data_IF_024933627185
#
_entry.id   IF_024933627185
#
_cell.length_a   1.000
_cell.length_b   1.000
_cell.length_c   1.000
_cell.angle_alpha   90.00
_cell.angle_beta   90.00
_cell.angle_gamma   90.00
#
_symmetry.space_group_name_H-M   'P 1'
#
loop_
_entity.id
_entity.type
_entity.pdbx_description
1 polymer ?
#
# COMPACT_ATOMS: atom_id res chain seq x y z
N UNK A 1 -16.02 0.70 -13.57
CA UNK A 1 -17.23 2.00 -12.63
C UNK A 1 -15.77 2.52 -12.95
N UNK A 2 -15.76 3.68 -13.36
CA UNK A 2 -14.66 4.77 -13.19
C UNK A 2 -14.27 5.06 -11.84
N UNK A 3 -12.94 4.92 -11.92
CA UNK A 3 -11.53 5.14 -11.03
C UNK A 3 -12.21 6.29 -9.80
N UNK A 4 -12.60 5.72 -8.04
CA UNK A 4 -12.82 7.03 -7.22
C UNK A 4 -11.96 6.69 -6.68
N UNK A 5 -11.77 7.88 -5.75
CA UNK A 5 -10.64 7.67 -4.80
C UNK A 5 -11.70 8.74 -3.53
N UNK A 6 -11.27 8.32 -2.32
CA UNK A 6 -11.92 9.01 -1.34
C UNK A 6 -10.75 9.21 0.17
N UNK A 7 -10.43 10.12 0.42
CA UNK A 7 -9.59 10.60 1.11
C UNK A 7 -10.18 10.86 2.70
N UNK A 8 -9.14 10.25 3.32
CA UNK A 8 -9.75 10.51 4.87
C UNK A 8 -9.02 11.01 5.45
N UNK A 9 -9.36 12.06 6.29
CA UNK A 9 -8.33 13.25 7.33
C UNK A 9 -8.85 13.07 8.48
N UNK A 10 -8.37 13.72 9.73
CA UNK A 10 -8.41 13.22 11.11
C UNK A 10 -7.57 12.04 12.11
N UNK A 11 -7.62 10.84 11.16
CA UNK A 11 -6.67 9.86 11.83
C UNK A 11 -5.58 9.91 12.21
N UNK A 12 -5.08 9.35 13.05
CA UNK A 12 -3.14 9.11 13.38
C UNK A 12 -2.36 8.89 11.72
N UNK A 13 -3.27 8.60 10.71
CA UNK A 13 -2.26 7.76 9.37
C UNK A 13 -3.36 8.72 8.63
N UNK A 14 -3.09 8.41 7.42
CA UNK A 14 -3.66 8.96 6.06
C UNK A 14 -4.43 7.19 5.52
N UNK A 15 -5.83 7.17 5.55
CA UNK A 15 -6.23 6.59 4.88
C UNK A 15 -7.24 6.87 3.60
N UNK A 16 -6.73 6.04 2.41
CA UNK A 16 -7.28 6.23 1.28
C UNK A 16 -7.70 4.89 1.16
N UNK A 17 -9.52 5.24 0.70
CA UNK A 17 -10.37 4.27 -0.12
C UNK A 17 -10.10 4.33 -1.45
N UNK A 18 -10.16 3.33 -2.03
CA UNK A 18 -9.66 3.35 -3.37
C UNK A 18 -10.92 2.38 -4.36
N UNK A 19 -11.63 2.60 -5.39
CA UNK A 19 -12.66 1.77 -5.59
C UNK A 19 -12.90 1.77 -7.46
N UNK A 20 -13.74 0.64 -8.08
CA UNK A 20 -13.58 1.15 -9.23
C UNK A 20 -12.62 0.01 -10.22
N UNK A 21 -12.61 -0.01 -11.46
CA UNK A 21 -11.62 -0.52 -12.08
C UNK A 21 -10.55 0.60 -12.65
N UNK A 22 -9.30 -0.04 -12.33
CA UNK A 22 -7.67 0.66 -12.18
C UNK A 22 -6.40 -0.70 -12.78
N UNK A 23 -6.08 0.13 -13.75
CA UNK A 23 -4.37 -0.24 -14.62
C UNK A 23 -3.47 0.50 -13.83
N UNK A 24 -2.44 -0.49 -14.55
CA UNK A 24 -1.03 -0.16 -13.49
C UNK A 24 -0.98 1.53 -13.27
N UNK A 25 -0.85 2.31 -14.24
CA UNK A 25 -1.03 3.84 -14.37
C UNK A 25 -1.96 4.22 -12.99
N UNK A 26 -3.19 3.70 -13.14
CA UNK A 26 -3.95 4.39 -11.98
C UNK A 26 -3.51 4.04 -10.64
N UNK A 27 -2.99 2.48 -10.06
CA UNK A 27 -2.41 2.23 -9.19
C UNK A 27 -1.33 3.12 -8.69
N UNK A 28 0.09 3.70 -9.82
CA UNK A 28 0.82 4.10 -9.64
C UNK A 28 0.35 5.97 -9.06
N UNK A 29 -0.96 6.49 -10.18
CA UNK A 29 -1.30 7.57 -9.42
C UNK A 29 -1.73 7.68 -8.15
N UNK A 30 -2.80 6.63 -7.93
CA UNK A 30 -3.16 7.01 -6.19
C UNK A 30 -2.11 6.68 -5.25
N UNK A 31 -0.70 6.05 -5.65
CA UNK A 31 0.10 5.93 -4.27
C UNK A 31 0.99 7.43 -4.57
N UNK A 32 1.01 7.89 -5.77
CA UNK A 32 1.94 8.46 -5.79
C UNK A 32 0.64 10.17 -5.04
N UNK A 33 0.08 10.30 -5.01
CA UNK A 33 -1.41 11.01 -4.46
C UNK A 33 -0.63 10.82 -2.77
N UNK A 34 -1.21 9.40 -2.54
CA UNK A 34 -1.31 9.29 -0.88
C UNK A 34 0.53 9.74 -0.72
N UNK A 35 1.34 9.39 -1.12
CA UNK A 35 2.51 9.93 -0.80
C UNK A 35 2.93 11.41 -0.94
N UNK A 36 2.43 12.16 -1.60
CA UNK A 36 2.08 13.68 -2.40
C UNK A 36 1.34 14.33 -0.97
N UNK A 37 0.49 13.76 -0.63
CA UNK A 37 -0.50 13.82 0.47
C UNK A 37 0.29 13.69 1.96
N UNK A 38 0.91 12.77 2.24
CA UNK A 38 1.33 12.46 3.56
C UNK A 38 2.98 13.31 3.49
N UNK A 39 3.44 14.04 2.41
CA UNK A 39 4.93 14.93 2.73
C UNK A 39 3.55 16.27 3.19
N UNK A 40 3.15 16.50 2.40
CA UNK A 40 2.22 18.00 2.61
C UNK A 40 1.77 18.13 3.83
N UNK A 41 0.86 16.84 4.55
CA UNK A 41 0.02 16.81 5.91
C UNK A 41 1.10 16.11 6.65
N UNK A 42 1.42 16.26 8.13
CA UNK A 42 2.37 15.69 8.73
C UNK A 42 2.22 13.98 8.92
N UNK A 43 1.09 13.09 8.15
CA UNK A 43 1.04 11.66 8.37
C UNK A 43 2.48 11.40 8.23
N UNK A 44 3.16 10.36 8.84
CA UNK A 44 4.02 9.79 8.44
C UNK A 44 3.50 8.21 8.09
N UNK A 45 2.27 7.29 8.41
CA UNK A 45 1.57 6.47 7.92
C UNK A 45 0.62 6.35 7.28
N UNK A 46 0.30 5.28 6.37
CA UNK A 46 -0.69 5.07 5.40
C UNK A 46 -1.47 3.92 5.08
N UNK A 47 -2.27 4.09 5.22
CA UNK A 47 -3.12 2.86 4.95
C UNK A 47 -4.13 3.24 3.51
N UNK A 48 -4.07 2.41 2.60
CA UNK A 48 -4.64 2.46 1.22
C UNK A 48 -5.79 1.02 1.42
N UNK A 49 -7.09 1.13 1.08
CA UNK A 49 -8.31 0.12 1.10
C UNK A 49 -8.48 0.16 -0.01
N UNK A 50 -8.21 -1.02 -0.90
CA UNK A 50 -8.39 -1.32 -1.98
C UNK A 50 -9.23 -2.66 -2.79
N UNK A 51 -9.81 -3.08 -1.50
CA UNK A 51 -10.81 -4.06 -1.92
C UNK A 51 -11.90 -3.72 -2.72
N UNK A 52 -12.33 -2.42 -3.20
CA UNK A 52 -13.72 -2.07 -4.05
C UNK A 52 -13.05 -2.42 -5.37
N UNK A 53 -11.56 -2.18 -5.68
CA UNK A 53 -10.39 -1.67 -6.38
C UNK A 53 -10.49 -3.24 -7.31
N UNK A 54 -11.16 -3.03 -9.29
CA UNK A 54 -10.65 -4.11 -9.56
C UNK A 54 -9.87 -4.03 -10.45
N UNK A 55 -8.71 -4.42 -10.48
CA UNK A 55 -7.53 -4.96 -11.30
C UNK A 55 -7.03 -6.36 -11.88
N UNK A 56 -6.53 -6.04 -13.07
CA UNK A 56 -5.72 -7.29 -13.61
C UNK A 56 -4.40 -6.88 -14.16
N UNK A 57 -2.78 -7.29 -13.56
CA UNK A 57 -1.31 -6.64 -13.26
C UNK A 57 -1.44 -7.84 -14.08
N UNK A 58 -0.77 -8.18 -14.59
CA UNK A 58 0.53 -9.20 -15.56
C UNK A 58 1.52 -9.08 -14.21
N UNK A 59 2.50 -10.29 -14.00
CA UNK A 59 3.54 -10.68 -13.50
C UNK A 59 4.44 -9.24 -13.10
N UNK A 60 4.90 -8.78 -14.44
CA UNK A 60 5.88 -7.65 -14.99
C UNK A 60 5.40 -6.69 -14.43
N UNK A 61 4.10 -6.00 -14.44
CA UNK A 61 3.43 -5.25 -14.07
C UNK A 61 3.11 -5.05 -12.36
N UNK A 62 2.74 -6.08 -11.98
CA UNK A 62 3.06 -6.78 -9.88
C UNK A 62 4.42 -6.02 -9.81
N UNK A 63 5.58 -6.42 -10.59
CA UNK A 63 6.50 -6.02 -10.21
C UNK A 63 7.47 -4.65 -10.19
N UNK A 64 6.71 -3.86 -11.39
CA UNK A 64 6.85 -2.60 -11.59
C UNK A 64 6.00 -2.24 -10.68
N UNK A 65 4.70 -1.85 -10.19
CA UNK A 65 4.53 -1.61 -9.23
C UNK A 65 4.84 -1.74 -8.31
N UNK A 66 5.51 -2.58 -7.39
CA UNK A 66 5.64 -2.84 -5.91
C UNK A 66 7.62 -2.14 -6.26
N UNK A 67 8.02 -1.81 -6.99
CA UNK A 67 9.15 -1.01 -7.14
C UNK A 67 8.48 0.66 -7.03
N UNK A 68 7.76 1.45 -7.65
CA UNK A 68 7.27 2.37 -7.29
C UNK A 68 6.73 2.80 -6.15
N UNK A 69 5.99 2.02 -5.67
CA UNK A 69 5.36 2.19 -4.46
C UNK A 69 6.34 2.16 -3.77
N UNK A 70 7.29 1.41 -3.76
CA UNK A 70 8.42 1.39 -2.34
C UNK A 70 8.91 2.56 -2.67
N UNK A 71 9.40 2.82 -3.87
CA UNK A 71 10.27 4.50 -4.05
C UNK A 71 9.54 5.65 -3.02
N UNK A 72 8.36 5.69 -3.89
CA UNK A 72 7.53 6.66 -3.57
C UNK A 72 7.27 7.04 -2.15
N UNK A 73 7.06 5.67 -1.33
CA UNK A 73 6.87 5.82 0.23
C UNK A 73 7.39 5.40 1.24
N UNK A 74 9.43 5.20 0.80
CA UNK A 74 10.04 4.94 1.07
C UNK A 74 10.61 5.81 2.69
N UNK A 75 9.68 7.04 2.56
CA UNK A 75 9.96 7.68 3.74
C UNK A 75 8.74 7.75 4.69
N UNK A 76 7.84 7.08 4.60
CA UNK A 76 7.06 7.21 5.38
C UNK A 76 7.41 5.60 6.46
N UNK A 77 6.48 5.73 7.88
CA UNK A 77 7.04 4.74 9.26
C UNK A 77 6.30 3.43 8.51
N UNK A 78 5.56 3.56 8.28
CA UNK A 78 4.40 2.25 8.07
C UNK A 78 3.42 2.45 6.52
N UNK A 79 3.36 1.96 6.20
CA UNK A 79 2.06 1.58 4.50
C UNK A 79 1.62 0.15 4.37
N UNK A 80 0.49 0.28 4.75
CA UNK A 80 -0.28 -0.88 4.67
C UNK A 80 -1.50 -0.79 3.09
N UNK A 81 -1.48 -1.86 2.71
CA UNK A 81 -2.41 -1.76 1.61
C UNK A 81 -3.40 -3.34 2.11
N UNK A 82 -4.72 -2.66 1.92
CA UNK A 82 -5.45 -3.91 1.90
C UNK A 82 -6.14 -4.38 0.84
N UNK A 83 -6.53 -5.61 0.37
CA UNK A 83 -6.72 -5.87 -0.94
C UNK A 83 -7.67 -7.06 -0.52
N UNK A 84 -7.88 -7.59 -1.77
CA UNK A 84 -9.17 -8.97 -1.54
C UNK A 84 -7.99 -10.26 -1.30
N UNK A 85 -8.85 -10.98 -1.08
CA UNK A 85 -7.19 -12.53 -0.81
C UNK A 85 -7.18 -12.95 -2.18
N UNK A 86 -8.36 -13.07 -3.40
CA UNK A 86 -7.89 -13.21 -4.63
C UNK A 86 -6.80 -12.90 -5.65
N UNK A 87 -6.67 -11.38 -5.20
CA UNK A 87 -5.51 -10.34 -5.64
C UNK A 87 -4.21 -10.42 -4.86
N UNK A 88 -3.93 -10.99 -3.60
CA UNK A 88 -2.72 -10.95 -2.92
C UNK A 88 -1.67 -12.16 -3.24
N UNK A 89 -1.03 -11.53 -4.07
CA UNK A 89 0.21 -12.34 -5.14
C UNK A 89 1.23 -12.33 -4.17
N UNK A 90 1.22 -11.16 -3.14
CA UNK A 90 2.64 -10.99 -2.99
C UNK A 90 4.16 -10.47 -3.18
N UNK A 91 3.34 -10.59 -4.56
CA UNK A 91 5.06 -9.86 -5.62
C UNK A 91 5.18 -8.59 -5.47
N UNK A 92 4.45 -7.36 -5.26
CA UNK A 92 4.16 -6.39 -5.77
C UNK A 92 5.02 -5.65 -4.30
N UNK A 93 4.38 -6.54 -2.53
CA UNK A 93 4.88 -6.18 -1.47
C UNK A 93 6.24 -6.41 -1.41
N UNK A 94 7.40 -7.75 -1.84
CA UNK A 94 8.63 -8.27 -2.13
C UNK A 94 9.39 -7.17 -2.84
N UNK A 95 8.74 -7.03 -3.92
CA UNK A 95 9.49 -5.48 -4.42
C UNK A 95 9.89 -4.25 -4.14
N UNK A 96 8.71 -3.49 -3.00
CA UNK A 96 8.43 -3.07 -2.43
C UNK A 96 9.29 -2.60 -1.61
N UNK A 97 9.12 -3.84 -0.61
CA UNK A 97 10.25 -4.16 0.40
C UNK A 97 11.65 -3.91 -0.07
N UNK A 98 11.85 -3.95 -1.28
CA UNK A 98 13.88 -4.53 -1.68
C UNK A 98 13.61 -2.74 -1.66
N UNK A 99 13.15 -1.67 -1.88
CA UNK A 99 13.41 -0.55 -2.13
C UNK A 99 13.77 0.00 -0.37
N UNK A 100 13.29 -0.67 0.39
CA UNK A 100 13.52 0.11 1.62
C UNK A 100 12.16 0.29 2.58
N UNK A 101 11.05 -0.13 1.67
CA UNK A 101 9.51 0.94 1.97
C UNK A 101 9.11 -0.08 3.03
N UNK A 102 8.53 0.53 4.12
CA UNK A 102 7.91 -0.43 5.12
C UNK A 102 6.24 -0.30 4.70
N UNK A 103 6.17 -1.33 3.89
CA UNK A 103 5.21 -1.64 3.32
C UNK A 103 4.60 -3.08 3.53
N UNK A 104 3.28 -3.41 4.01
CA UNK A 104 2.06 -5.06 4.37
C UNK A 104 1.05 -4.70 4.02
N UNK A 105 0.82 -5.70 2.91
CA UNK A 105 -1.06 -6.27 2.52
C UNK A 105 -1.49 -7.17 3.30
N UNK A 106 -2.70 -6.85 3.64
CA UNK A 106 -3.55 -7.19 4.29
C UNK A 106 -5.12 -8.13 3.55
N UNK A 107 -5.79 -8.97 3.96
CA UNK A 107 -7.13 -9.35 3.70
C UNK A 107 -8.06 -8.76 4.51
N UNK A 108 -7.47 -7.43 5.30
CA UNK A 108 -8.37 -7.71 6.65
C UNK A 108 -8.19 -5.84 7.30
N UNK A 109 -9.06 -5.11 7.43
CA UNK A 109 -8.78 -4.17 7.51
C UNK A 109 -8.74 -3.68 9.05
N UNK A 110 -9.26 -4.63 9.72
CA UNK A 110 -8.71 -4.79 11.30
C UNK A 110 -7.36 -4.69 11.45
N UNK A 111 -6.70 -5.67 11.11
CA UNK A 111 -5.11 -6.39 10.74
C UNK A 111 -4.61 -5.30 10.18
N UNK A 112 -4.69 -4.60 9.15
CA UNK A 112 -4.07 -3.66 8.60
C UNK A 112 -4.30 -2.20 9.73
N UNK A 113 -5.26 -1.97 10.18
CA UNK A 113 -5.40 -1.21 11.40
C UNK A 113 -4.33 -1.27 12.65
N UNK A 114 -5.01 -2.08 12.70
CA UNK A 114 -4.27 -2.92 14.27
C UNK A 114 -2.62 -2.64 13.71
N UNK A 115 -1.75 -3.30 13.18
CA UNK A 115 -0.59 -3.10 12.65
C UNK A 115 0.33 -1.53 12.13
N UNK A 116 -0.85 -0.72 11.43
CA UNK A 116 -0.40 0.93 11.44
C UNK A 116 -0.95 1.34 12.68
N UNK A 117 -0.96 0.92 13.67
CA UNK A 117 -0.91 1.62 15.21
C UNK A 117 -0.06 1.22 15.71
N UNK A 118 0.44 -0.20 15.14
CA UNK A 118 1.91 -0.82 16.62
C UNK A 118 2.79 0.44 16.59
N UNK A 119 3.61 0.17 17.48
CA UNK A 119 4.93 0.89 17.52
C UNK A 119 6.03 -0.35 16.78
N UNK A 120 5.59 -1.26 16.80
CA UNK A 120 6.60 -2.68 16.31
C UNK A 120 7.35 -1.89 15.05
N UNK A 121 8.27 -1.31 15.14
CA UNK A 121 9.32 -1.08 13.45
C UNK A 121 10.24 -2.54 13.38
N UNK A 122 9.15 -2.68 12.59
CA UNK A 122 9.01 -4.43 12.32
C UNK A 122 10.65 -4.75 11.89
N UNK A 123 11.62 -5.42 12.57
CA UNK A 123 12.76 -5.99 11.89
C UNK A 123 12.57 -6.64 10.53
N UNK A 124 13.39 -6.76 9.32
CA UNK A 124 13.01 -7.17 8.55
C UNK A 124 13.16 -8.58 8.67
N UNK A 125 12.04 -9.47 8.47
CA UNK A 125 12.11 -10.96 8.92
C UNK A 125 13.46 -11.65 8.12
N UNK A 126 14.05 -11.70 8.75
CA UNK A 126 15.45 -12.85 8.66
C UNK A 126 15.02 -14.04 7.35
N UNK A 127 16.09 -14.28 6.23
CA UNK A 127 15.30 -15.78 5.30
C UNK A 127 15.41 -16.56 6.33
N UNK A 128 14.39 -17.19 6.75
CA UNK A 128 14.36 -18.82 7.30
C UNK A 128 14.12 -19.63 6.03
N UNK A 129 14.80 -19.60 5.22
CA UNK A 129 15.01 -21.19 3.86
C UNK A 129 15.89 -21.95 4.95
N UNK A 130 15.34 -22.89 5.17
CA UNK A 130 16.16 -23.91 5.72
C UNK A 130 15.66 -24.88 4.22
#
# INVERSE_FOLDING_TARGET
MPLQLTIHHGLPYLLVEVSGTASLADHQGVVSLAATVCAGTRYRRCLLDLRSMETSLAFTEHLQLGTFVGENVRNLEKVATVVTPEVRSGISEKAARKTGARLRAFTCIEQATAWIHSNELSRPAELSDA
#
